data_IF_285396126571
#
_entry.id   IF_285396126571
#
_cell.length_a   1.000
_cell.length_b   1.000
_cell.length_c   1.000
_cell.angle_alpha   90.00
_cell.angle_beta   90.00
_cell.angle_gamma   90.00
#
_symmetry.space_group_name_H-M   'P 1'
#
loop_
_entity.id
_entity.type
_entity.pdbx_description
1 polymer ?
#
# COMPACT_ATOMS: atom_id res chain seq x y z
N UNK A 1 -26.05 34.64 -66.02
CA UNK A 1 -26.37 33.19 -65.40
C UNK A 1 -24.89 33.10 -64.82
N UNK A 2 -25.43 33.03 -62.93
CA UNK A 2 -23.95 32.62 -62.45
C UNK A 2 -24.31 31.45 -61.59
N UNK A 3 -23.46 30.87 -62.02
CA UNK A 3 -23.11 29.70 -61.24
C UNK A 3 -23.39 29.68 -59.47
N UNK A 4 -24.08 28.77 -58.76
CA UNK A 4 -24.13 28.33 -57.78
C UNK A 4 -23.18 27.50 -57.31
N UNK A 5 -22.34 27.89 -56.29
CA UNK A 5 -21.60 26.46 -55.64
C UNK A 5 -22.34 26.69 -54.59
N UNK A 6 -22.45 25.28 -54.44
CA UNK A 6 -22.81 24.53 -53.26
C UNK A 6 -21.94 23.67 -52.37
N UNK A 7 -21.24 24.38 -51.19
CA UNK A 7 -20.38 24.34 -50.41
C UNK A 7 -20.49 22.83 -49.51
N UNK A 8 -20.21 21.24 -49.98
CA UNK A 8 -20.85 20.34 -49.01
C UNK A 8 -19.75 20.59 -47.66
N UNK A 9 -20.24 20.90 -46.66
CA UNK A 9 -19.39 20.40 -45.61
C UNK A 9 -19.83 19.12 -44.80
N UNK A 10 -18.12 18.55 -45.18
CA UNK A 10 -17.84 17.19 -45.15
C UNK A 10 -17.91 17.04 -43.12
N UNK A 11 -19.08 16.90 -42.44
CA UNK A 11 -18.95 16.63 -41.04
C UNK A 11 -18.23 15.34 -40.74
N UNK A 12 -16.66 15.70 -40.42
CA UNK A 12 -15.89 14.46 -39.80
C UNK A 12 -16.37 14.39 -38.68
N UNK A 13 -16.89 12.74 -38.33
CA UNK A 13 -17.54 12.17 -37.20
C UNK A 13 -16.33 11.58 -36.44
N UNK A 14 -15.35 12.21 -35.61
CA UNK A 14 -14.50 12.16 -34.70
C UNK A 14 -15.27 10.85 -33.89
N UNK A 15 -14.65 9.48 -33.99
CA UNK A 15 -15.14 7.90 -33.13
C UNK A 15 -14.96 8.88 -31.51
N UNK A 16 -16.04 8.85 -31.02
CA UNK A 16 -15.65 8.98 -29.27
C UNK A 16 -15.43 7.66 -29.03
N UNK A 17 -14.06 7.19 -28.64
CA UNK A 17 -13.29 5.99 -28.25
C UNK A 17 -14.13 6.18 -26.92
N UNK A 18 -14.76 5.20 -26.56
CA UNK A 18 -15.01 4.97 -25.22
C UNK A 18 -14.11 4.41 -24.55
N UNK A 19 -13.50 5.80 -23.41
CA UNK A 19 -12.90 4.78 -22.70
C UNK A 19 -13.51 3.39 -22.05
N UNK A 20 -12.80 2.61 -22.20
CA UNK A 20 -13.47 1.09 -21.62
C UNK A 20 -12.47 1.49 -20.25
N UNK A 21 -13.71 1.48 -19.71
CA UNK A 21 -13.46 1.36 -17.72
C UNK A 21 -12.55 0.84 -17.42
N UNK A 22 -11.07 0.68 -17.46
CA UNK A 22 -10.42 -0.44 -16.50
C UNK A 22 -10.90 -0.79 -15.31
N UNK A 23 -11.37 -1.59 -14.65
CA UNK A 23 -11.62 -1.91 -13.60
C UNK A 23 -10.35 -1.84 -12.64
N UNK A 24 -10.59 -1.20 -11.61
CA UNK A 24 -9.46 -1.42 -10.41
C UNK A 24 -8.36 -2.88 -10.46
N UNK A 25 -7.17 -2.82 -10.16
CA UNK A 25 -6.81 -4.12 -9.96
C UNK A 25 -5.69 -4.17 -8.58
N UNK A 26 -5.84 -5.14 -7.60
CA UNK A 26 -4.80 -5.25 -6.71
C UNK A 26 -3.37 -5.35 -7.34
N UNK A 27 -2.55 -4.58 -6.68
CA UNK A 27 -1.25 -5.04 -6.79
C UNK A 27 -0.30 -6.20 -6.36
N UNK A 28 -0.34 -7.43 -7.27
CA UNK A 28 0.55 -8.92 -6.27
C UNK A 28 1.70 -8.56 -6.27
N UNK A 29 2.72 -9.07 -5.46
CA UNK A 29 4.23 -8.76 -5.53
C UNK A 29 4.78 -10.10 -5.02
N UNK A 30 5.69 -10.07 -4.84
CA UNK A 30 6.60 -10.90 -4.33
C UNK A 30 8.09 -10.39 -4.32
N UNK A 31 8.77 -10.77 -3.32
CA UNK A 31 10.43 -10.21 -3.35
C UNK A 31 11.23 -11.38 -4.32
N UNK A 32 11.97 -9.86 -4.40
CA UNK A 32 13.30 -10.85 -5.89
C UNK A 32 14.16 -12.00 -5.18
N UNK A 33 14.09 -13.14 -4.55
CA UNK A 33 15.42 -13.52 -3.60
C UNK A 33 15.79 -13.88 -5.00
N UNK A 34 17.31 -13.82 -4.74
CA UNK A 34 18.75 -14.72 -5.20
C UNK A 34 18.83 -15.75 -4.27
N UNK A 35 18.06 -16.83 -4.96
CA UNK A 35 18.03 -18.52 -3.93
C UNK A 35 18.14 -18.46 -3.10
N UNK A 36 17.62 -17.73 -1.58
CA UNK A 36 18.52 -18.06 -0.27
C UNK A 36 17.84 -19.66 0.52
N UNK A 37 19.36 -19.65 1.05
CA UNK A 37 19.85 -20.60 1.69
C UNK A 37 18.81 -20.85 2.92
N UNK A 38 17.90 -19.67 3.69
CA UNK A 38 16.98 -19.35 4.66
C UNK A 38 16.06 -18.56 4.29
N UNK A 39 14.60 -19.27 4.58
CA UNK A 39 13.75 -18.33 3.61
C UNK A 39 12.84 -16.75 4.12
N UNK A 40 13.03 -16.53 3.61
CA UNK A 40 13.04 -14.55 3.41
C UNK A 40 11.26 -14.21 3.27
N UNK A 41 10.71 -13.11 4.27
CA UNK A 41 10.03 -12.53 4.58
C UNK A 41 9.29 -11.01 4.30
N UNK A 42 8.75 -10.10 3.84
CA UNK A 42 8.30 -8.74 3.93
C UNK A 42 7.56 -8.66 5.02
N UNK A 43 7.39 -8.35 6.40
CA UNK A 43 6.20 -7.72 6.74
C UNK A 43 5.57 -6.39 6.55
N UNK A 44 4.56 -6.01 5.83
CA UNK A 44 4.26 -4.51 5.53
C UNK A 44 3.25 -4.29 6.58
N UNK A 45 3.06 -3.30 7.00
CA UNK A 45 2.03 -2.76 8.03
C UNK A 45 1.28 -1.52 7.12
N UNK A 46 -0.07 -1.38 6.98
CA UNK A 46 -0.67 -0.19 6.97
C UNK A 46 -1.13 0.85 7.92
N UNK A 47 -0.81 1.96 8.39
CA UNK A 47 -1.36 2.53 9.34
C UNK A 47 -2.30 4.22 8.40
N UNK A 48 -3.43 3.34 8.00
CA UNK A 48 -4.34 4.24 7.38
C UNK A 48 -5.14 5.35 7.85
N UNK A 49 -5.15 5.22 9.07
CA UNK A 49 -6.27 6.41 9.91
C UNK A 49 -6.36 5.64 11.31
N UNK A 50 -7.31 6.53 11.91
CA UNK A 50 -7.88 5.57 13.87
C UNK A 50 -6.60 5.60 14.52
N UNK A 51 -6.29 4.33 15.52
CA UNK A 51 -5.11 4.65 16.23
C UNK A 51 -3.86 3.92 16.04
N UNK A 52 -3.22 4.00 16.88
CA UNK A 52 -2.25 3.38 17.38
C UNK A 52 -2.29 1.64 18.22
N UNK A 53 -1.77 0.29 17.70
CA UNK A 53 -1.78 -0.84 17.76
C UNK A 53 -0.16 -0.52 18.59
N UNK A 54 -0.32 -0.37 19.88
CA UNK A 54 0.90 -0.26 21.24
C UNK A 54 1.49 -1.99 21.33
N UNK A 55 0.39 -2.73 21.15
CA UNK A 55 0.59 -3.85 21.37
C UNK A 55 1.44 -4.59 20.33
N UNK A 56 1.05 -4.66 19.05
CA UNK A 56 1.81 -4.93 17.82
C UNK A 56 2.86 -4.70 17.85
N UNK A 57 2.98 -3.45 17.69
CA UNK A 57 4.70 -2.73 17.97
C UNK A 57 5.51 -2.86 18.58
N UNK A 58 5.00 -3.02 20.09
CA UNK A 58 5.77 -3.29 20.85
C UNK A 58 6.44 -4.91 20.97
N UNK A 59 5.56 -5.89 20.57
CA UNK A 59 6.00 -7.19 20.04
C UNK A 59 6.86 -7.55 18.90
N UNK A 60 6.88 -6.21 17.69
CA UNK A 60 7.83 -6.30 16.69
C UNK A 60 9.30 -6.12 17.14
N UNK A 61 8.96 -4.69 18.18
CA UNK A 61 10.12 -4.38 18.77
C UNK A 61 10.66 -5.68 19.41
N UNK A 62 10.16 -5.93 20.80
CA UNK A 62 10.95 -7.63 21.33
C UNK A 62 11.15 -8.49 20.70
N UNK A 63 10.75 -8.84 19.17
CA UNK A 63 11.68 -10.01 18.66
C UNK A 63 12.62 -9.65 17.54
N UNK A 64 12.59 -8.32 17.48
CA UNK A 64 13.04 -7.32 16.69
C UNK A 64 12.75 -7.47 14.96
N UNK A 65 11.40 -8.07 15.09
CA UNK A 65 10.99 -7.79 13.31
C UNK A 65 10.96 -6.54 12.77
N UNK A 66 11.72 -6.62 11.75
CA UNK A 66 11.73 -5.61 11.10
C UNK A 66 10.52 -5.51 10.08
N UNK A 67 9.64 -4.53 9.73
CA UNK A 67 8.70 -4.20 8.82
C UNK A 67 8.82 -2.57 8.10
N UNK A 68 7.95 -2.93 6.67
CA UNK A 68 7.60 -1.24 6.21
C UNK A 68 6.48 -1.03 6.54
N UNK A 69 5.91 0.44 6.97
CA UNK A 69 4.97 0.97 7.80
C UNK A 69 4.63 1.90 6.42
N UNK A 70 3.02 2.09 5.99
CA UNK A 70 2.93 2.53 5.01
C UNK A 70 2.10 3.85 6.05
N UNK A 71 2.56 4.72 6.10
CA UNK A 71 1.41 5.60 6.99
C UNK A 71 1.18 7.08 6.08
N UNK A 72 -0.42 7.01 6.92
CA UNK A 72 -0.76 8.44 6.35
C UNK A 72 -0.59 9.73 6.73
N UNK A 73 -0.58 10.75 6.25
CA UNK A 73 -0.35 11.81 7.03
C UNK A 73 -1.52 12.12 8.24
N UNK A 74 -2.94 11.77 8.25
CA UNK A 74 -3.73 11.77 8.84
C UNK A 74 -3.33 11.13 10.15
N UNK A 75 -2.92 9.49 10.31
CA UNK A 75 -2.44 8.81 10.96
C UNK A 75 -1.43 9.63 11.86
N UNK A 76 -0.24 9.72 11.10
CA UNK A 76 0.84 10.53 11.70
C UNK A 76 0.89 11.76 12.75
N UNK A 77 -0.54 12.03 12.11
CA UNK A 77 -0.75 13.88 12.83
C UNK A 77 -1.56 13.19 13.86
N UNK A 78 -2.19 12.56 13.84
CA UNK A 78 -2.97 11.82 15.36
C UNK A 78 -2.50 10.65 16.17
N UNK A 79 -1.03 10.52 15.71
CA UNK A 79 -0.92 9.29 16.84
C UNK A 79 0.64 9.72 17.24
N UNK A 80 1.11 10.90 17.79
CA UNK A 80 2.31 10.80 18.56
C UNK A 80 3.21 10.07 19.31
N UNK A 81 2.43 9.24 19.76
CA UNK A 81 3.20 7.73 20.49
C UNK A 81 3.61 7.25 19.31
N UNK A 82 2.25 6.51 18.99
CA UNK A 82 3.29 6.02 17.35
C UNK A 82 4.24 6.31 16.53
N UNK A 83 4.09 7.59 16.51
CA UNK A 83 5.26 8.23 15.42
C UNK A 83 6.80 8.10 16.48
N UNK A 84 6.67 8.43 17.68
CA UNK A 84 7.67 8.34 18.79
C UNK A 84 8.65 6.62 18.78
N UNK A 85 7.51 6.16 18.83
CA UNK A 85 8.03 4.35 19.01
C UNK A 85 8.68 4.38 17.32
N UNK A 86 7.89 4.16 16.41
CA UNK A 86 8.58 4.25 15.40
C UNK A 86 9.79 5.15 14.65
N UNK A 87 10.13 6.01 15.35
CA UNK A 87 11.15 6.65 14.95
C UNK A 87 12.48 6.25 16.22
N UNK A 88 11.97 6.15 17.09
CA UNK A 88 13.15 5.38 18.18
C UNK A 88 13.70 3.95 17.68
N UNK A 89 13.47 3.24 16.90
CA UNK A 89 13.81 2.36 16.87
C UNK A 89 13.60 1.91 14.47
N UNK A 90 14.95 2.76 14.21
CA UNK A 90 14.75 3.13 12.45
C UNK A 90 15.75 1.74 12.28
N UNK A 91 16.14 1.08 12.75
CA UNK A 91 16.35 -0.08 11.89
C UNK A 91 15.37 -1.05 11.86
N UNK A 92 14.64 -1.36 12.80
CA UNK A 92 13.25 -1.87 13.03
C UNK A 92 12.35 -1.47 11.40
N UNK A 93 11.76 -0.25 11.64
CA UNK A 93 10.84 0.23 10.79
C UNK A 93 11.04 0.96 9.71
N UNK A 94 10.93 0.81 8.23
CA UNK A 94 10.79 1.62 7.38
C UNK A 94 9.70 2.19 7.34
N UNK A 95 9.70 3.45 7.51
CA UNK A 95 8.49 4.65 7.08
C UNK A 95 8.20 5.04 5.39
N UNK A 96 6.80 4.64 5.12
CA UNK A 96 6.97 4.98 3.77
C UNK A 96 5.13 5.18 3.37
N UNK A 97 5.06 5.72 2.43
CA UNK A 97 3.93 6.49 1.63
C UNK A 97 2.23 6.07 1.49
N UNK A 98 1.66 6.14 2.13
CA UNK A 98 0.46 5.32 2.58
C UNK A 98 -0.89 6.27 2.43
N UNK A 99 -0.70 7.98 1.21
CA UNK A 99 -1.16 8.73 1.17
C UNK A 99 -1.50 9.98 2.62
N UNK A 100 -1.92 11.14 2.06
CA UNK A 100 -2.16 11.80 3.15
C UNK A 100 -3.77 11.82 3.68
N UNK A 101 -4.99 11.03 3.07
CA UNK A 101 -5.93 11.10 3.96
C UNK A 101 -6.52 9.36 3.64
N UNK A 102 -6.01 8.99 2.86
CA UNK A 102 -6.55 7.70 2.71
C UNK A 102 -7.35 7.28 1.40
N UNK A 103 -7.17 8.04 0.64
CA UNK A 103 -8.41 7.76 -1.02
C UNK A 103 -7.50 6.74 -2.00
N UNK A 104 -8.13 6.03 -1.83
CA UNK A 104 -8.28 4.94 -2.97
C UNK A 104 -7.62 5.40 -4.22
N UNK A 105 -6.36 4.63 -4.81
CA UNK A 105 -5.63 5.55 -6.27
C UNK A 105 -6.10 4.73 -7.75
N UNK A 106 -7.73 5.84 -7.44
CA UNK A 106 -8.58 5.42 -8.60
C UNK A 106 -8.88 6.93 -8.87
N UNK A 107 -9.07 7.11 -10.32
CA UNK A 107 -8.97 8.26 -11.26
C UNK A 107 -10.48 8.66 -11.96
N UNK A 108 -11.16 9.36 -11.94
CA UNK A 108 -12.51 9.55 -12.49
C UNK A 108 -13.67 10.11 -11.02
N UNK A 109 -14.59 10.70 -11.39
CA UNK A 109 -15.93 11.51 -10.87
C UNK A 109 -16.98 10.47 -10.60
N UNK A 110 -16.92 10.41 -9.00
CA UNK A 110 -17.69 8.98 -8.87
C UNK A 110 -17.10 7.42 -8.98
N UNK A 111 -16.09 7.31 -8.96
CA UNK A 111 -14.99 6.38 -9.00
C UNK A 111 -15.17 5.64 -7.30
N UNK A 112 -15.17 4.83 -7.21
CA UNK A 112 -15.00 4.00 -5.90
C UNK A 112 -14.47 2.32 -6.00
N UNK A 113 -14.05 2.68 -4.21
CA UNK A 113 -13.18 0.89 -3.83
C UNK A 113 -14.05 0.69 -2.85
N UNK A 114 -14.44 -0.42 -3.05
CA UNK A 114 -15.16 -0.77 -1.23
C UNK A 114 -16.08 0.48 -0.98
N UNK A 115 -16.75 0.97 -1.72
CA UNK A 115 -17.58 2.22 -1.44
C UNK A 115 -16.73 3.41 -0.67
N UNK A 116 -15.34 3.43 -0.83
CA UNK A 116 -14.66 4.78 -0.52
C UNK A 116 -14.25 5.61 -1.74
N UNK A 117 -14.25 6.95 -2.17
CA UNK A 117 -14.46 7.64 -3.25
C UNK A 117 -12.69 7.84 -3.65
N UNK A 118 -12.47 7.82 -4.99
CA UNK A 118 -11.35 7.53 -5.60
C UNK A 118 -11.15 9.54 -5.29
N UNK A 119 -10.23 9.53 -6.06
CA UNK A 119 -9.14 10.94 -6.90
C UNK A 119 -10.11 11.30 -7.77
N UNK A 120 -10.88 12.54 -7.90
CA UNK A 120 -11.93 13.26 -9.17
C UNK A 120 -11.18 13.40 -10.46
N UNK A 121 -9.99 13.91 -10.18
CA UNK A 121 -8.67 14.01 -11.23
C UNK A 121 -7.26 13.60 -10.69
N UNK A 122 -6.14 13.66 -11.70
CA UNK A 122 -4.74 13.39 -11.72
C UNK A 122 -3.95 14.35 -10.52
N UNK A 123 -4.88 15.36 -10.58
CA UNK A 123 -4.31 16.48 -9.74
C UNK A 123 -4.45 16.41 -8.39
N UNK A 124 -6.02 15.62 -8.31
CA UNK A 124 -5.86 14.88 -6.58
C UNK A 124 -5.43 14.23 -5.95
N UNK A 125 -5.02 13.08 -7.15
CA UNK A 125 -4.07 12.09 -7.13
C UNK A 125 -3.00 12.55 -6.69
N UNK A 126 -2.49 13.44 -7.31
CA UNK A 126 -0.94 13.84 -6.89
C UNK A 126 -0.49 14.51 -5.48
N UNK A 127 -1.68 15.43 -5.03
CA UNK A 127 -1.87 16.01 -3.56
C UNK A 127 -1.74 14.92 -2.71
N UNK A 128 -2.65 13.75 -2.74
CA UNK A 128 -2.49 12.74 -2.30
C UNK A 128 -1.81 12.15 -2.04
N UNK A 129 -0.58 11.86 -2.84
CA UNK A 129 0.50 11.75 -3.11
C UNK A 129 1.61 12.23 -2.27
N UNK A 130 1.73 13.54 -2.82
CA UNK A 130 2.91 14.39 -1.81
C UNK A 130 2.41 14.86 -0.74
N UNK A 131 1.24 14.99 -0.27
CA UNK A 131 0.98 15.39 1.06
C UNK A 131 1.03 14.46 2.17
N UNK A 132 0.82 13.10 1.27
CA UNK A 132 1.46 12.11 2.12
C UNK A 132 2.72 11.97 2.28
N UNK A 133 4.00 11.96 1.06
CA UNK A 133 5.07 11.76 0.99
C UNK A 133 5.52 13.24 2.02
N UNK A 134 4.95 14.27 1.91
CA UNK A 134 5.87 15.36 2.79
C UNK A 134 5.74 15.11 4.32
N UNK A 135 4.55 14.57 4.86
CA UNK A 135 4.47 14.14 5.99
C UNK A 135 5.10 13.22 6.67
N UNK A 136 5.84 11.86 5.78
CA UNK A 136 6.42 10.63 6.42
C UNK A 136 7.75 11.50 6.34
N UNK A 137 8.17 12.31 5.21
CA UNK A 137 9.51 12.96 5.17
C UNK A 137 9.41 13.98 6.44
N UNK A 138 8.63 14.80 6.91
CA UNK A 138 8.63 15.46 8.02
C UNK A 138 9.13 14.75 9.30
N UNK A 139 8.20 13.41 9.10
CA UNK A 139 8.74 12.65 10.32
C UNK A 139 10.15 11.69 10.78
N UNK A 140 10.59 11.31 9.62
CA UNK A 140 11.69 10.46 9.38
C UNK A 140 13.00 11.28 9.02
N UNK A 141 12.82 12.51 8.43
CA UNK A 141 14.27 13.16 7.72
C UNK A 141 14.38 12.28 5.85
N UNK A 142 13.72 11.51 5.38
CA UNK A 142 13.90 10.74 4.78
C UNK A 142 12.67 11.00 3.72
N UNK A 143 12.61 10.96 2.12
CA UNK A 143 12.00 11.07 1.09
C UNK A 143 11.61 9.82 0.94
N UNK A 144 10.12 9.30 1.05
CA UNK A 144 9.50 7.83 1.08
C UNK A 144 9.93 7.78 -0.48
N UNK A 145 10.24 6.43 -0.82
CA UNK A 145 10.37 5.80 -2.16
C UNK A 145 9.31 4.86 -2.41
N UNK A 146 8.66 4.35 -1.50
CA UNK A 146 7.27 3.80 -2.29
C UNK A 146 6.18 4.38 -1.50
N UNK A 147 4.81 4.05 -2.54
CA UNK A 147 3.69 4.33 -1.97
C UNK A 147 2.39 3.24 -2.06
N UNK A 148 1.82 3.07 -1.22
CA UNK A 148 0.73 2.43 -1.12
C UNK A 148 -0.08 3.15 -1.22
N UNK A 149 -1.18 2.76 -1.99
CA UNK A 149 -2.48 3.64 -1.70
C UNK A 149 -3.47 2.71 -1.11
N UNK A 150 -4.56 3.58 -0.65
CA UNK A 150 -5.50 3.09 0.01
C UNK A 150 -5.74 1.82 -0.37
N UNK A 151 -6.63 1.00 0.55
CA UNK A 151 -7.18 -0.36 -0.61
C UNK A 151 -6.20 -1.48 -1.47
N UNK A 152 -5.27 -0.76 -1.50
CA UNK A 152 -4.25 -1.40 -2.70
C UNK A 152 -4.50 -1.65 -3.91
N UNK A 153 -5.94 -0.95 -4.26
CA UNK A 153 -6.60 -1.24 -6.13
C UNK A 153 -6.18 -0.01 -6.04
N UNK A 154 -5.51 -0.03 -7.71
CA UNK A 154 -5.59 0.85 -8.69
C UNK A 154 -5.95 0.90 -10.01
N UNK A 155 -6.10 2.19 -10.91
CA UNK A 155 -6.35 2.05 -12.29
C UNK A 155 -5.00 1.93 -12.68
N UNK A 156 -5.52 2.15 -14.43
CA UNK A 156 -3.99 2.10 -14.93
C UNK A 156 -3.29 3.16 -15.13
N UNK A 157 -4.23 4.45 -15.02
CA UNK A 157 -4.06 5.87 -15.10
C UNK A 157 -3.34 6.14 -13.46
N UNK A 158 -3.64 6.09 -12.43
CA UNK A 158 -3.54 6.05 -11.24
C UNK A 158 -2.07 5.93 -10.84
N UNK A 159 -1.40 4.15 -11.60
CA UNK A 159 -0.15 3.93 -11.62
C UNK A 159 1.04 4.34 -12.34
N UNK A 160 0.24 4.97 -13.73
CA UNK A 160 1.26 5.83 -14.64
C UNK A 160 1.55 7.12 -14.01
N UNK A 161 1.05 7.70 -12.73
CA UNK A 161 0.53 8.81 -12.58
C UNK A 161 2.11 8.54 -11.21
N UNK A 162 1.78 7.84 -10.46
CA UNK A 162 2.11 7.44 -8.98
C UNK A 162 3.89 7.25 -9.56
N UNK A 163 3.84 6.06 -11.04
CA UNK A 163 5.63 6.00 -11.24
C UNK A 163 6.16 7.21 -11.85
N UNK A 164 5.26 8.35 -12.50
CA UNK A 164 5.78 9.57 -12.87
C UNK A 164 5.96 10.04 -11.90
N UNK A 165 6.08 10.52 -11.16
CA UNK A 165 5.78 11.00 -9.82
C UNK A 165 7.26 10.45 -9.20
N UNK A 166 7.92 9.06 -9.39
CA UNK A 166 9.23 8.91 -8.98
C UNK A 166 9.35 7.77 -8.18
N UNK A 167 7.92 7.56 -7.77
CA UNK A 167 7.49 6.48 -6.62
C UNK A 167 7.34 4.54 -7.16
N UNK A 168 7.90 3.93 -6.14
CA UNK A 168 7.73 2.86 -6.46
C UNK A 168 6.00 2.12 -5.75
N UNK A 169 5.40 1.22 -6.81
CA UNK A 169 4.15 0.86 -6.05
C UNK A 169 4.49 -0.22 -5.54
N UNK A 170 4.05 -0.57 -3.90
CA UNK A 170 3.66 -1.49 -3.38
C UNK A 170 2.60 -1.91 -3.24
N UNK A 171 2.81 -3.55 -3.88
CA UNK A 171 1.94 -4.63 -3.77
C UNK A 171 2.34 -5.19 -2.49
N UNK A 172 1.51 -6.48 -2.61
CA UNK A 172 1.80 -7.90 -2.02
C UNK A 172 1.09 -9.05 -2.02
N UNK A 173 1.50 -10.24 -1.73
CA UNK A 173 1.44 -11.78 -2.11
C UNK A 173 0.49 -11.87 -0.96
N UNK A 174 0.58 -11.70 0.55
CA UNK A 174 -0.75 -12.51 1.76
C UNK A 174 -1.20 -11.38 2.21
N UNK A 175 -2.31 -11.21 1.84
CA UNK A 175 -2.94 -10.16 3.33
C UNK A 175 -3.63 -11.07 3.86
N UNK A 176 -3.08 -10.49 5.35
CA UNK A 176 -3.17 -11.13 6.94
C UNK A 176 -3.91 -10.94 7.45
N UNK A 177 -4.55 -10.02 7.49
CA UNK A 177 -5.53 -9.59 8.17
C UNK A 177 -6.87 -9.18 7.89
N UNK A 178 -7.23 -9.16 6.23
CA UNK A 178 -7.99 -8.50 5.48
C UNK A 178 -8.51 -7.02 5.86
N UNK A 179 -7.50 -5.88 6.40
CA UNK A 179 -7.90 -4.51 6.67
C UNK A 179 -8.39 -4.33 8.25
N UNK A 180 -7.65 -5.17 9.13
CA UNK A 180 -8.39 -5.56 10.17
C UNK A 180 -9.27 -5.97 10.47
N UNK A 181 -10.14 -6.92 9.83
CA UNK A 181 -11.17 -7.41 10.15
C UNK A 181 -11.29 -9.05 10.37
N UNK A 182 -10.14 -9.74 10.22
CA UNK A 182 -10.05 -11.47 10.78
C UNK A 182 -10.05 -11.28 12.17
N UNK A 183 -10.23 -12.61 12.45
CA UNK A 183 -10.16 -13.22 14.21
C UNK A 183 -9.01 -13.98 13.99
N UNK A 184 -8.15 -13.74 15.16
CA UNK A 184 -6.87 -14.14 15.60
C UNK A 184 -6.55 -15.76 14.68
N UNK A 185 -7.34 -17.02 14.50
CA UNK A 185 -7.20 -18.08 13.96
C UNK A 185 -7.02 -18.17 12.63
N UNK A 186 -8.17 -16.90 12.41
CA UNK A 186 -7.72 -16.92 10.21
C UNK A 186 -6.27 -16.30 10.36
N UNK A 187 -6.09 -15.23 10.74
CA UNK A 187 -4.37 -14.85 10.55
C UNK A 187 -3.99 -15.31 10.43
N UNK A 188 -3.10 -16.61 11.86
CA UNK A 188 -3.22 -17.57 11.98
C UNK A 188 -2.36 -18.52 10.57
N UNK A 189 -3.74 -18.61 10.17
CA UNK A 189 -3.49 -19.69 9.44
C UNK A 189 -2.88 -19.31 7.56
N UNK A 190 -3.56 -17.62 7.68
CA UNK A 190 -3.04 -17.11 6.38
C UNK A 190 -1.39 -17.16 6.63
N UNK A 191 -0.86 -16.85 7.96
CA UNK A 191 0.80 -16.61 7.97
C UNK A 191 1.03 -17.73 8.03
N UNK A 192 0.82 -19.02 9.02
CA UNK A 192 1.21 -20.41 8.42
C UNK A 192 0.99 -21.10 7.00
N UNK A 193 0.63 -20.47 6.01
CA UNK A 193 0.83 -20.63 4.80
C UNK A 193 1.83 -20.02 3.80
N UNK A 194 2.48 -18.85 4.62
CA UNK A 194 3.64 -17.95 4.39
C UNK A 194 4.67 -18.32 3.55
N UNK A 195 4.72 -18.85 2.64
CA UNK A 195 6.60 -19.26 1.66
C UNK A 195 7.34 -17.70 1.65
N UNK A 196 8.76 -18.07 1.13
CA UNK A 196 9.67 -17.48 1.04
C UNK A 196 9.39 -16.93 0.04
N UNK A 197 9.60 -15.00 -0.03
CA UNK A 197 9.95 -14.42 -0.92
C UNK A 197 8.29 -13.98 -0.99
N UNK A 198 7.50 -14.09 0.21
CA UNK A 198 6.22 -13.82 0.51
C UNK A 198 6.22 -12.16 0.80
N UNK A 199 5.42 -10.77 0.34
CA UNK A 199 5.41 -9.86 0.86
C UNK A 199 3.79 -10.03 2.01
N UNK A 200 3.76 -9.39 2.84
CA UNK A 200 2.50 -9.49 3.88
C UNK A 200 1.92 -8.25 4.06
N UNK A 201 0.79 -8.19 3.73
CA UNK A 201 -0.15 -6.72 4.37
C UNK A 201 -0.84 -7.43 5.62
N UNK A 202 -0.78 -6.39 6.53
CA UNK A 202 -1.30 -5.85 7.55
C UNK A 202 -1.84 -4.74 7.91
N UNK A 203 -2.51 -4.47 9.59
CA UNK A 203 -2.92 -2.83 9.84
C UNK A 203 -2.68 -3.15 10.97
N UNK A 204 -2.12 -2.09 11.29
CA UNK A 204 -1.39 -1.20 12.82
C UNK A 204 -2.25 0.07 13.17
N UNK A 205 -3.63 0.32 12.36
CA UNK A 205 -4.25 1.33 13.13
C UNK A 205 -5.26 1.22 13.96
N UNK A 206 -5.59 -0.26 14.55
CA UNK A 206 -7.07 -0.71 14.89
C UNK A 206 -6.77 -2.02 15.83
N UNK A 207 -5.88 -1.11 17.32
CA UNK A 207 -5.97 -1.49 18.15
C UNK A 207 -7.15 -2.61 18.97
N UNK A 208 -8.34 -2.41 18.50
CA UNK A 208 -9.11 -2.80 19.33
C UNK A 208 -9.30 -4.37 18.39
N UNK A 209 -8.62 -4.32 17.09
CA UNK A 209 -8.48 -5.78 16.20
C UNK A 209 -8.27 -7.22 16.96
N UNK A 210 -8.36 -8.07 16.43
CA UNK A 210 -7.50 -9.52 16.70
C UNK A 210 -5.93 -9.29 16.13
N UNK A 211 -5.97 -8.65 15.55
CA UNK A 211 -4.86 -8.52 14.18
C UNK A 211 -3.41 -8.47 15.41
N UNK A 212 -2.93 -7.94 16.35
CA UNK A 212 -2.03 -8.12 17.51
C UNK A 212 -1.74 -9.37 17.46
N UNK A 213 -3.09 -10.24 18.07
CA UNK A 213 -2.90 -11.25 18.55
C UNK A 213 -2.63 -12.10 17.65
N UNK A 214 -3.02 -12.69 16.20
CA UNK A 214 -3.08 -12.96 15.19
C UNK A 214 -1.69 -13.11 14.91
N UNK A 215 -1.06 -11.51 14.48
CA UNK A 215 0.06 -11.78 13.86
C UNK A 215 1.21 -11.87 15.10
N UNK A 216 1.17 -11.91 16.02
CA UNK A 216 1.95 -12.28 17.32
C UNK A 216 2.33 -13.64 17.27
N UNK A 217 1.20 -14.18 16.80
CA UNK A 217 0.93 -15.76 17.23
C UNK A 217 1.52 -16.35 15.84
N UNK A 218 1.64 -15.95 14.78
CA UNK A 218 2.06 -16.34 13.61
C UNK A 218 2.87 -16.14 13.11
N UNK A 219 3.20 -14.84 13.39
CA UNK A 219 4.94 -14.27 13.08
C UNK A 219 6.03 -15.21 14.12
N UNK A 220 5.68 -15.49 15.55
CA UNK A 220 6.46 -16.17 15.96
C UNK A 220 6.57 -18.19 15.80
N UNK A 221 5.22 -18.39 14.83
CA UNK A 221 5.42 -19.92 14.58
C UNK A 221 6.30 -19.71 12.75
N UNK A 222 6.46 -18.25 12.07
CA UNK A 222 7.46 -18.22 10.88
C UNK A 222 9.19 -18.00 11.36
N UNK A 223 9.24 -17.43 12.54
CA UNK A 223 10.68 -17.09 13.06
C UNK A 223 11.03 -18.96 13.86
N UNK A 224 10.22 -19.97 14.11
CA UNK A 224 10.12 -21.09 14.69
C UNK A 224 10.32 -21.73 13.63
N UNK A 225 10.30 -21.42 12.09
CA UNK A 225 10.03 -22.20 11.24
C UNK A 225 11.58 -21.29 10.13
N UNK A 226 12.51 -20.56 11.04
CA UNK A 226 13.60 -20.09 10.29
C UNK A 226 13.66 -18.83 9.16
N UNK A 227 12.29 -18.27 9.46
CA UNK A 227 11.99 -17.32 8.64
C UNK A 227 12.99 -15.75 9.41
N UNK A 228 13.62 -15.31 8.49
CA UNK A 228 13.97 -13.93 8.21
C UNK A 228 13.04 -12.58 7.87
N UNK A 229 13.05 -11.61 8.70
CA UNK A 229 11.93 -10.42 8.25
C UNK A 229 13.16 -9.29 7.44
N UNK A 230 12.33 -9.02 6.38
CA UNK A 230 13.23 -7.93 5.61
C UNK A 230 12.14 -6.69 5.61
N UNK A 231 12.86 -5.33 5.40
CA UNK A 231 11.79 -4.40 4.81
C UNK A 231 12.03 -4.49 3.20
N UNK A 232 11.05 -3.44 2.86
CA UNK A 232 11.04 -3.64 1.00
C UNK A 232 12.20 -2.84 0.85
N UNK A 233 12.83 -2.14 1.33
CA UNK A 233 13.60 -1.11 0.80
C UNK A 233 15.11 -1.82 1.06
N UNK A 234 15.14 -2.95 1.73
CA UNK A 234 16.08 -3.71 1.51
C UNK A 234 16.38 -4.65 0.15
N UNK A 235 15.46 -5.29 -0.11
CA UNK A 235 14.81 -6.04 -1.04
C UNK A 235 14.28 -5.72 -2.97
N UNK A 236 14.52 -5.73 -3.85
CA UNK A 236 13.72 -5.41 -4.72
C UNK A 236 12.85 -6.81 -5.02
N UNK A 237 11.45 -5.99 -5.13
CA UNK A 237 10.58 -6.58 -5.79
C UNK A 237 10.12 -7.35 -7.21
N UNK A 238 9.78 -8.35 -7.63
CA UNK A 238 9.13 -8.22 -8.64
C UNK A 238 7.04 -8.96 -8.88
N UNK A 239 6.59 -8.49 -9.93
CA UNK A 239 5.11 -9.17 -10.10
C UNK A 239 4.63 -10.76 -9.56
N UNK A 240 3.92 -10.98 -9.06
CA UNK A 240 3.24 -11.96 -8.71
C UNK A 240 2.85 -12.60 -9.53
N UNK A 241 3.06 -13.78 -10.24
CA UNK A 241 2.39 -14.36 -11.34
C UNK A 241 1.49 -15.39 -10.83
N UNK A 242 0.16 -15.17 -10.92
CA UNK A 242 -0.29 -16.46 -10.71
C UNK A 242 -1.50 -16.70 -11.80
#
# INVERSE_FOLDING_TARGET
MRPIVTLLALALLVPLEGRASSRPVEIHQLLALPQPETPIAALTLDACGGGYDAKLIRFLVEERIPATVFATRNWIARNAEGVTMLRSHPELFDIEDHGAHHVPAVIGLGHRVYGIAGNPDVAHLESEVRDGAAAVEAMTGHAPRWYRGATAEYDPQALQVIVAMGYKVAGFSVNADAGATLKREAIVARLNAVRSGDIIVAHMNKPASETADGLSSGLKSLLARGFHFVTLSEMDVRPAHR
#
